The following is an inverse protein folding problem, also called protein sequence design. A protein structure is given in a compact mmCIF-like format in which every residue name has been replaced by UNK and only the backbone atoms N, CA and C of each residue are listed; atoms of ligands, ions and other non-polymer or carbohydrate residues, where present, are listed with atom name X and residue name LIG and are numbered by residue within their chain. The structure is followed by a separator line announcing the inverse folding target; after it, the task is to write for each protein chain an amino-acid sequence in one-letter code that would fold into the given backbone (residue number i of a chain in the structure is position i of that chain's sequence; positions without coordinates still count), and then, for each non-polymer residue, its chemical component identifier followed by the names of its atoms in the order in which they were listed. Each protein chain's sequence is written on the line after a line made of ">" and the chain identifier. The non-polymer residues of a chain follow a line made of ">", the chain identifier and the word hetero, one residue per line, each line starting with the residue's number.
data_IF_321517203155
#
_entry.id   IF_321517203155
#
_cell.length_a   1.000
_cell.length_b   1.000
_cell.length_c   1.000
_cell.angle_alpha   90.00
_cell.angle_beta   90.00
_cell.angle_gamma   90.00
#
_symmetry.space_group_name_H-M   'P 1'
#
loop_
_entity.id
_entity.type
_entity.pdbx_description
1 polymer ?
#
# COMPACT_ATOMS: atom_id res chain seq x y z
N UNK A 1 27.53 -11.76 -15.53
CA UNK A 1 27.60 -10.22 -15.44
C UNK A 1 26.21 -9.33 -15.13
N UNK A 2 26.68 -8.71 -14.13
CA UNK A 2 25.75 -7.53 -14.08
C UNK A 2 25.18 -6.74 -15.14
N UNK A 3 24.21 -6.93 -16.00
CA UNK A 3 23.68 -6.26 -17.26
C UNK A 3 24.40 -3.91 -16.63
N UNK A 4 25.05 -4.00 -16.22
CA UNK A 4 25.10 -2.18 -15.87
C UNK A 4 24.44 -1.70 -17.31
N UNK A 5 23.47 -0.46 -17.23
CA UNK A 5 22.66 0.22 -17.52
C UNK A 5 22.84 1.49 -17.41
N UNK A 6 23.13 2.36 -18.67
CA UNK A 6 24.02 3.96 -17.98
C UNK A 6 22.54 4.61 -18.18
N UNK A 7 21.96 5.79 -17.24
CA UNK A 7 20.84 6.76 -17.20
C UNK A 7 21.84 8.41 -17.21
N UNK A 8 20.83 9.21 -17.97
CA UNK A 8 21.69 10.57 -17.95
C UNK A 8 20.53 11.01 -16.85
N UNK A 9 21.36 11.77 -16.57
CA UNK A 9 20.60 12.47 -14.88
C UNK A 9 20.79 13.96 -15.22
N UNK A 10 19.93 14.90 -15.14
CA UNK A 10 20.28 16.09 -14.66
C UNK A 10 21.42 16.53 -13.51
N UNK A 11 22.03 17.33 -13.21
CA UNK A 11 22.65 17.78 -12.37
C UNK A 11 22.06 17.76 -11.09
N UNK A 12 21.03 18.71 -10.93
CA UNK A 12 20.24 18.61 -10.18
C UNK A 12 19.37 17.61 -9.45
N UNK A 13 19.29 16.65 -10.01
CA UNK A 13 18.79 14.70 -9.71
C UNK A 13 19.79 14.33 -8.81
N UNK A 14 20.93 14.43 -9.15
CA UNK A 14 22.45 14.05 -8.82
C UNK A 14 23.14 14.25 -7.33
N UNK A 15 22.58 15.86 -7.73
CA UNK A 15 22.65 16.77 -6.28
C UNK A 15 21.94 15.54 -5.36
N UNK A 16 20.40 15.64 -5.98
CA UNK A 16 19.50 15.49 -4.66
C UNK A 16 19.93 13.45 -4.14
N UNK A 17 20.25 13.12 -4.72
CA UNK A 17 20.56 11.56 -5.17
C UNK A 17 22.19 11.55 -3.76
N UNK A 18 23.14 12.21 -4.00
CA UNK A 18 24.24 12.11 -2.85
C UNK A 18 23.62 13.20 -1.65
N UNK A 19 22.81 13.66 -1.90
CA UNK A 19 22.33 14.15 -0.01
C UNK A 19 21.87 12.90 0.64
N UNK A 20 20.81 12.52 -0.51
CA UNK A 20 20.14 11.59 -0.09
C UNK A 20 20.95 9.98 0.78
N UNK A 21 21.66 9.89 -0.40
CA UNK A 21 22.61 8.71 0.05
C UNK A 21 23.72 9.06 1.28
N UNK A 22 23.76 10.27 1.58
CA UNK A 22 24.67 10.60 3.02
C UNK A 22 23.50 10.93 3.84
N UNK A 23 22.57 11.38 3.72
CA UNK A 23 21.35 11.42 5.14
C UNK A 23 21.33 8.95 5.16
N UNK A 24 21.18 8.67 3.86
CA UNK A 24 21.13 7.42 4.56
C UNK A 24 22.49 6.70 5.02
N UNK A 25 23.41 7.39 4.56
CA UNK A 25 24.69 6.32 4.80
C UNK A 25 24.99 6.86 6.64
N UNK A 26 24.80 8.44 6.98
CA UNK A 26 24.20 8.69 8.71
C UNK A 26 23.13 7.74 9.51
N UNK A 27 22.03 7.33 8.59
CA UNK A 27 21.74 6.30 9.57
C UNK A 27 22.19 4.97 9.59
N UNK A 28 22.72 4.44 8.41
CA UNK A 28 23.07 3.05 8.69
C UNK A 28 24.68 3.12 9.07
N UNK A 29 25.19 4.22 9.13
CA UNK A 29 26.49 4.33 9.87
C UNK A 29 27.31 4.05 9.24
N UNK A 30 27.56 3.47 7.68
CA UNK A 30 28.30 3.00 6.61
C UNK A 30 28.26 3.99 5.53
N UNK A 31 29.59 3.80 4.34
CA UNK A 31 29.31 4.27 3.05
C UNK A 31 27.57 3.80 2.11
N UNK A 32 27.40 4.70 1.62
CA UNK A 32 26.39 3.98 0.59
C UNK A 32 26.37 4.11 -0.32
N UNK A 33 25.67 3.36 -1.64
CA UNK A 33 25.75 3.56 -2.88
C UNK A 33 24.56 4.59 -3.48
N UNK A 34 24.82 5.52 -4.76
CA UNK A 34 23.54 5.73 -5.27
C UNK A 34 22.23 4.58 -5.68
N UNK A 35 23.15 3.35 -6.09
CA UNK A 35 22.04 2.16 -6.55
C UNK A 35 21.22 2.09 -4.80
N UNK A 36 21.97 1.35 -3.99
CA UNK A 36 21.23 1.20 -2.53
C UNK A 36 20.04 2.73 -2.28
N UNK A 37 20.66 4.02 -2.49
CA UNK A 37 19.97 5.26 -2.08
C UNK A 37 18.85 5.13 -2.99
N UNK A 38 18.96 4.47 -4.47
CA UNK A 38 17.59 4.13 -5.34
C UNK A 38 16.64 3.20 -4.88
N UNK A 39 17.12 2.24 -4.58
CA UNK A 39 16.17 1.15 -4.17
C UNK A 39 16.18 0.92 -2.70
N UNK A 40 16.18 2.15 -2.18
CA UNK A 40 15.84 2.46 -0.49
C UNK A 40 14.58 3.07 -1.21
N UNK A 41 14.69 4.34 -1.59
CA UNK A 41 13.35 5.53 -2.54
C UNK A 41 12.16 4.43 -2.62
N UNK A 42 12.99 3.31 -3.73
CA UNK A 42 11.70 2.28 -4.20
C UNK A 42 10.82 1.60 -3.39
N UNK A 43 11.45 1.39 -2.78
CA UNK A 43 10.71 0.43 -1.23
C UNK A 43 10.26 1.02 -0.36
N UNK A 44 10.31 2.26 0.16
CA UNK A 44 9.39 3.68 0.71
C UNK A 44 8.26 3.89 -0.20
N UNK A 45 8.38 4.17 -1.45
CA UNK A 45 7.36 4.30 -2.40
C UNK A 45 6.09 2.93 -2.23
N UNK A 46 6.67 2.50 -2.12
CA UNK A 46 5.91 0.68 -1.73
C UNK A 46 5.29 0.60 -0.74
N UNK A 47 5.97 0.61 -0.04
CA UNK A 47 5.49 1.02 1.34
C UNK A 47 4.20 1.93 1.45
N UNK A 48 4.63 2.99 1.38
CA UNK A 48 3.50 3.98 1.67
C UNK A 48 1.98 3.31 0.66
N UNK A 49 2.72 2.95 -0.59
CA UNK A 49 1.35 2.51 -1.26
C UNK A 49 0.75 1.78 -0.74
N UNK A 50 1.46 0.68 0.03
CA UNK A 50 0.89 -0.71 0.60
C UNK A 50 -0.23 -0.09 1.65
N UNK A 51 0.42 0.74 2.71
CA UNK A 51 -0.53 1.36 3.77
C UNK A 51 -1.50 1.77 3.44
N UNK A 52 -1.25 3.00 1.83
CA UNK A 52 -2.63 3.90 1.57
C UNK A 52 -3.82 2.54 0.95
N UNK A 53 -3.06 1.52 0.79
CA UNK A 53 -4.58 0.73 0.15
C UNK A 53 -4.95 -0.30 1.63
N UNK A 54 -3.73 -0.28 2.98
CA UNK A 54 -4.53 -1.36 4.16
C UNK A 54 -5.25 -0.35 4.61
N UNK A 55 -5.36 1.26 4.76
CA UNK A 55 -6.44 2.27 5.03
C UNK A 55 -7.99 2.02 4.40
N UNK A 56 -7.80 1.93 3.07
CA UNK A 56 -8.85 1.74 2.68
C UNK A 56 -9.49 0.52 2.66
N UNK A 57 -8.71 -0.46 2.62
CA UNK A 57 -9.24 -1.69 3.23
C UNK A 57 -9.85 -1.65 4.39
N UNK A 58 -9.75 -1.04 5.62
CA UNK A 58 -10.39 -0.65 6.85
C UNK A 58 -11.42 0.16 6.72
N UNK A 59 -11.77 1.25 5.66
CA UNK A 59 -12.92 1.80 5.82
C UNK A 59 -13.67 0.89 4.81
N UNK A 60 -12.94 0.31 4.03
CA UNK A 60 -14.33 -0.65 2.85
C UNK A 60 -14.83 -1.45 3.80
N UNK A 61 -14.37 -1.84 4.70
CA UNK A 61 -14.67 -3.31 5.98
C UNK A 61 -15.43 -2.56 7.08
N UNK A 62 -15.30 -1.61 7.38
CA UNK A 62 -16.18 -0.77 8.56
C UNK A 62 -17.63 -0.61 7.77
N UNK A 63 -17.74 0.03 6.31
CA UNK A 63 -18.44 0.56 5.37
C UNK A 63 -19.34 -1.02 5.59
N UNK A 64 -18.95 -2.35 5.53
CA UNK A 64 -19.42 -3.99 4.67
C UNK A 64 -19.90 -4.28 6.36
N UNK A 65 -19.34 -3.65 7.51
CA UNK A 65 -19.82 -4.07 8.58
C UNK A 65 -21.06 -3.14 9.48
N UNK A 66 -21.28 -2.00 8.76
CA UNK A 66 -22.65 -1.20 9.10
C UNK A 66 -23.38 -1.31 8.33
N UNK A 67 -23.43 -2.02 7.10
CA UNK A 67 -24.50 -2.72 5.75
C UNK A 67 -24.94 -3.71 6.63
N UNK A 68 -24.18 -4.45 7.26
CA UNK A 68 -24.85 -5.95 7.83
C UNK A 68 -25.41 -5.95 9.17
N UNK A 69 -25.08 -4.51 9.82
CA UNK A 69 -26.00 -4.17 10.81
C UNK A 69 -26.70 -3.53 10.68
N UNK A 70 -27.09 -2.73 9.48
CA UNK A 70 -28.41 -2.33 9.41
C UNK A 70 -30.05 -2.89 9.14
N UNK A 71 -30.51 -2.74 9.94
CA UNK A 71 -32.20 -3.00 10.42
C UNK A 71 -32.98 -2.90 9.65
N UNK A 72 -33.00 -3.61 8.15
CA UNK A 72 -34.09 -3.35 7.13
C UNK A 72 -35.73 -2.89 8.10
N UNK A 73 -36.29 -1.99 7.82
CA UNK A 73 -37.39 -1.88 8.59
C UNK A 73 -38.20 -2.35 7.58
N UNK A 74 -39.75 -3.73 8.09
CA UNK A 74 -40.24 -4.37 7.63
C UNK A 74 -39.64 -6.00 7.66
N UNK A 75 -38.03 -6.24 7.61
CA UNK A 75 -37.85 -7.76 7.66
C UNK A 75 -37.90 -8.10 9.06
N UNK A 76 -38.71 -9.06 8.85
CA UNK A 76 -39.15 -10.04 9.95
C UNK A 76 -37.97 -11.43 9.98
N UNK A 77 -37.54 -12.36 11.05
CA UNK A 77 -37.33 -13.60 11.09
C UNK A 77 -37.77 -14.45 9.98
N UNK A 78 -38.73 -14.11 9.39
CA UNK A 78 -39.69 -15.20 8.33
C UNK A 78 -38.72 -14.89 7.07
N UNK A 79 -38.07 -13.77 6.82
CA UNK A 79 -37.31 -13.27 5.67
C UNK A 79 -36.08 -14.04 5.54
N UNK A 80 -35.69 -14.59 6.61
CA UNK A 80 -34.32 -15.05 6.79
C UNK A 80 -34.56 -16.83 6.76
N UNK A 81 -36.14 -17.06 6.51
CA UNK A 81 -36.59 -18.58 6.85
C UNK A 81 -36.28 -19.02 5.19
N UNK A 82 -35.08 -19.78 4.96
CA UNK A 82 -35.01 -20.61 3.88
C UNK A 82 -36.22 -21.70 3.20
N UNK A 83 -36.52 -20.80 1.60
CA UNK A 83 -37.48 -21.01 1.42
C UNK A 83 -36.91 -22.83 1.11
N UNK A 84 -38.18 -23.56 1.50
CA UNK A 84 -38.30 -24.77 0.93
C UNK A 84 -38.55 -25.22 -0.37
N UNK A 85 -37.78 -25.82 -1.40
CA UNK A 85 -38.40 -25.68 -2.41
C UNK A 85 -39.82 -26.90 -2.64
N UNK A 86 -40.45 -27.04 -1.97
CA UNK A 86 -41.74 -28.03 -1.96
C UNK A 86 -42.79 -27.00 -1.68
N UNK A 87 -42.70 -25.85 -1.59
CA UNK A 87 -43.37 -24.88 -1.12
C UNK A 87 -44.35 -24.48 -2.49
N UNK A 88 -43.82 -24.69 -3.36
CA UNK A 88 -44.00 -24.30 -4.70
C UNK A 88 -45.71 -25.26 -5.13
#
# INVERSE_FOLDING_TARGET
>A
MSKNTTMKLSKETLEKLHKLAGEIAAEKGRRVTLEEALLVLLEEKERKKNEMNSHKANEDRKELLSLLEMKIEGAGPEDFKEYDFNDL
#
